data_IF_286324684629
#
_entry.id   IF_286324684629
#
_cell.length_a   1.000
_cell.length_b   1.000
_cell.length_c   1.000
_cell.angle_alpha   90.00
_cell.angle_beta   90.00
_cell.angle_gamma   90.00
#
_symmetry.space_group_name_H-M   'P 1'
#
loop_
_entity.id
_entity.type
_entity.pdbx_description
1 polymer ?
#
# COMPACT_ATOMS: atom_id res chain seq x y z
N UNK A 1 -16.30 -5.01 -9.10
CA UNK A 1 -14.75 -4.89 -8.77
C UNK A 1 -14.99 -3.60 -7.75
N UNK A 2 -13.68 -3.98 -6.85
CA UNK A 2 -13.70 -2.43 -6.18
C UNK A 2 -12.74 -1.62 -6.27
N UNK A 3 -12.89 -0.41 -6.73
CA UNK A 3 -11.78 0.91 -7.23
C UNK A 3 -11.18 1.18 -5.87
N UNK A 4 -9.95 1.75 -6.61
CA UNK A 4 -9.05 2.25 -5.53
C UNK A 4 -9.68 3.53 -5.63
N UNK A 5 -9.46 4.90 -4.57
CA UNK A 5 -9.90 5.84 -3.92
C UNK A 5 -8.24 6.37 -3.11
N UNK A 6 -8.38 7.26 -3.12
CA UNK A 6 -7.04 8.46 -2.19
C UNK A 6 -7.63 9.96 -1.96
N UNK A 7 -6.85 10.80 -1.24
CA UNK A 7 -7.12 11.31 -0.76
C UNK A 7 -6.11 12.38 -1.50
N UNK A 8 -6.31 13.21 -2.69
CA UNK A 8 -5.62 13.73 -3.52
C UNK A 8 -4.34 15.00 -3.08
N UNK A 9 -4.16 16.04 -1.38
CA UNK A 9 -3.34 16.47 -0.81
C UNK A 9 -2.41 15.22 -0.54
N UNK A 10 -2.79 14.33 0.29
CA UNK A 10 -2.23 13.46 0.43
C UNK A 10 -1.69 13.26 0.00
N UNK A 11 -1.61 12.09 -1.31
CA UNK A 11 -0.83 11.94 -2.20
C UNK A 11 0.17 12.82 -3.27
N UNK A 12 -0.16 14.49 -3.15
CA UNK A 12 0.68 15.31 -3.73
C UNK A 12 1.61 15.29 -2.61
N UNK A 13 1.88 15.20 -1.00
CA UNK A 13 2.23 15.31 -0.18
C UNK A 13 3.37 14.01 0.23
N UNK A 14 3.02 12.72 -0.15
CA UNK A 14 3.72 11.63 -0.41
C UNK A 14 4.81 12.01 -1.48
N UNK A 15 4.05 12.33 -3.03
CA UNK A 15 5.10 12.83 -3.60
C UNK A 15 5.98 13.41 -3.78
N UNK A 16 6.02 15.10 -2.77
CA UNK A 16 6.84 15.66 -3.02
C UNK A 16 7.60 15.45 -1.30
N UNK A 17 7.49 14.78 -0.58
CA UNK A 17 8.64 13.96 0.83
C UNK A 17 9.11 12.88 0.71
N UNK A 18 8.29 11.91 -0.40
CA UNK A 18 8.48 10.34 -0.29
C UNK A 18 8.89 10.07 -1.51
N UNK A 19 8.44 11.16 -2.59
CA UNK A 19 9.11 10.48 -3.93
C UNK A 19 8.49 9.06 -4.72
N UNK A 20 7.23 9.46 -4.10
CA UNK A 20 6.47 8.32 -4.60
C UNK A 20 4.83 8.88 -4.16
N UNK A 21 3.98 7.98 -4.71
CA UNK A 21 2.58 8.57 -4.85
C UNK A 21 1.74 6.95 -5.19
N UNK A 22 0.29 7.27 -4.92
CA UNK A 22 -0.73 6.03 -4.84
C UNK A 22 -1.08 5.87 -6.59
N UNK A 23 -0.56 6.16 -7.44
CA UNK A 23 -0.97 5.64 -8.60
C UNK A 23 0.40 4.95 -9.03
N UNK A 24 2.02 4.93 -8.68
CA UNK A 24 2.58 4.00 -8.04
C UNK A 24 2.08 2.63 -7.69
N UNK A 25 1.33 2.70 -6.68
CA UNK A 25 0.53 1.76 -5.62
C UNK A 25 -0.63 0.94 -6.88
N UNK A 26 -1.14 1.69 -7.84
CA UNK A 26 -2.14 1.17 -8.65
C UNK A 26 -1.78 0.50 -9.52
N UNK A 27 -0.17 0.71 -10.54
CA UNK A 27 0.43 0.46 -11.35
C UNK A 27 0.70 -1.26 -10.75
N UNK A 28 1.35 -0.89 -9.74
CA UNK A 28 1.71 -2.26 -9.22
C UNK A 28 0.77 -3.49 -8.77
N UNK A 29 0.06 -3.04 -8.25
CA UNK A 29 -1.25 -3.76 -8.43
C UNK A 29 -1.80 -4.19 -9.85
N UNK A 30 -2.02 -3.74 -10.77
CA UNK A 30 -2.17 -3.86 -11.98
C UNK A 30 -1.20 -5.07 -12.74
N UNK A 31 0.20 -5.04 -12.37
CA UNK A 31 1.07 -5.16 -12.73
C UNK A 31 1.07 -7.04 -11.86
N UNK A 32 0.94 -7.00 -11.18
CA UNK A 32 0.31 -7.98 -10.25
C UNK A 32 1.57 -8.41 -9.42
N UNK A 33 2.12 -7.21 -8.89
CA UNK A 33 3.39 -7.47 -7.37
C UNK A 33 2.31 -6.87 -6.32
N UNK A 34 1.26 -7.52 -6.20
CA UNK A 34 0.46 -7.32 -4.28
C UNK A 34 1.01 -9.04 -3.80
N UNK A 35 2.40 -8.62 -2.89
CA UNK A 35 2.60 -10.30 -2.21
C UNK A 35 1.53 -10.38 -0.88
N UNK A 36 1.18 -9.63 -0.35
CA UNK A 36 0.25 -10.02 0.60
C UNK A 36 -1.23 -9.09 1.03
N UNK A 37 -1.61 -9.53 1.59
CA UNK A 37 -3.20 -8.27 2.10
C UNK A 37 -3.02 -9.15 4.03
N UNK A 38 -2.20 -7.86 4.84
CA UNK A 38 -2.06 -8.43 6.18
C UNK A 38 -2.69 -7.40 7.20
N UNK A 39 -3.50 -8.17 8.65
CA UNK A 39 -4.09 -7.41 8.86
C UNK A 39 -3.84 -6.38 9.54
N UNK A 40 -3.56 -5.19 9.79
CA UNK A 40 -3.12 -4.12 11.19
C UNK A 40 -2.83 -4.52 12.23
N UNK A 41 -1.72 -4.01 12.57
CA UNK A 41 -1.26 -4.62 13.57
C UNK A 41 -1.50 -3.74 15.19
N UNK A 42 -2.23 -2.82 14.56
CA UNK A 42 -2.70 -1.36 15.86
C UNK A 42 -4.30 -2.09 15.74
N UNK A 43 -4.35 -2.03 17.09
CA UNK A 43 -6.00 -2.24 17.50
C UNK A 43 -6.61 -0.72 17.34
N UNK A 44 -6.09 0.52 16.99
CA UNK A 44 -7.44 1.88 16.96
C UNK A 44 -7.79 1.73 15.99
N UNK A 45 -6.89 0.95 14.69
CA UNK A 45 -8.04 0.90 13.29
C UNK A 45 -8.27 -0.31 13.03
N UNK A 46 -9.22 -1.08 13.15
CA UNK A 46 -10.01 -3.03 13.54
C UNK A 46 -10.27 -3.38 12.46
N UNK A 47 -10.45 -2.14 11.62
CA UNK A 47 -11.53 -2.14 9.73
C UNK A 47 -9.82 -1.97 9.10
N UNK A 48 -8.81 -1.95 8.99
CA UNK A 48 -7.81 -1.42 8.41
C UNK A 48 -7.11 -2.68 8.33
N UNK A 49 -6.86 -2.84 6.66
CA UNK A 49 -5.70 -3.58 6.42
C UNK A 49 -4.66 -2.98 5.37
N UNK A 50 -3.68 -3.84 5.23
CA UNK A 50 -2.08 -3.48 4.57
C UNK A 50 -2.05 -4.39 3.50
N UNK A 51 -1.95 -3.21 2.35
CA UNK A 51 -1.21 -4.24 1.21
C UNK A 51 0.39 -4.78 1.46
N UNK A 52 0.69 -5.08 0.87
CA UNK A 52 2.38 -5.49 1.14
C UNK A 52 2.04 -5.80 -0.43
N UNK A 53 3.17 -4.16 -0.93
CA UNK A 53 3.56 -4.44 -2.22
C UNK A 53 4.38 -4.08 -2.98
N UNK A 54 4.96 -4.90 -3.91
CA UNK A 54 6.26 -4.31 -4.21
C UNK A 54 6.39 -3.37 -5.46
N UNK A 55 7.10 -2.14 -5.44
CA UNK A 55 7.31 -1.10 -6.72
C UNK A 55 9.26 -1.12 -6.35
N UNK A 56 9.20 -1.10 -8.02
CA UNK A 56 10.89 -1.35 -8.41
C UNK A 56 11.40 -2.59 -6.85
N UNK A 57 12.71 -1.95 -6.46
CA UNK A 57 13.22 -2.81 -5.87
C UNK A 57 12.99 -2.99 -4.13
N UNK A 58 12.06 -2.56 -4.26
CA UNK A 58 11.64 -1.66 -2.38
C UNK A 58 10.42 -2.61 -1.99
N UNK A 59 10.24 -2.84 -1.09
CA UNK A 59 8.44 -3.27 -0.59
C UNK A 59 7.94 -2.59 0.28
N UNK A 60 6.41 -2.20 0.32
CA UNK A 60 5.85 -0.97 0.80
C UNK A 60 4.78 -1.68 1.03
N UNK A 61 4.50 -1.04 2.69
CA UNK A 61 2.75 -1.57 3.48
C UNK A 61 1.79 -0.23 3.07
N UNK A 62 1.04 -0.31 2.62
CA UNK A 62 -0.05 0.51 1.96
C UNK A 62 -1.39 0.23 2.74
N UNK A 63 -1.52 1.01 3.96
CA UNK A 63 -2.63 0.49 4.97
C UNK A 63 -4.05 1.42 3.95
N UNK A 64 -5.04 0.44 4.50
CA UNK A 64 -6.38 0.94 3.41
C UNK A 64 -7.36 0.37 4.63
N UNK A 65 -8.69 1.12 3.77
CA UNK A 65 -9.60 0.14 4.59
C UNK A 65 -10.40 0.23 3.20
N UNK A 66 -11.35 -0.86 3.51
CA UNK A 66 -12.20 -1.45 2.21
C UNK A 66 -13.75 -1.17 2.91
N UNK A 67 -14.44 -0.62 1.27
CA UNK A 67 -16.01 -0.84 1.85
C UNK A 67 -16.49 -1.41 0.69
N UNK A 68 -17.89 -1.36 0.39
CA UNK A 68 -18.59 -2.24 -0.39
C UNK A 68 -18.25 -1.80 -2.12
N UNK A 69 -17.70 -0.51 -2.38
CA UNK A 69 -17.61 -0.20 -3.77
C UNK A 69 -15.86 -0.30 -3.81
N UNK A 70 -15.29 0.24 -2.65
CA UNK A 70 -13.53 0.61 -3.00
C UNK A 70 -12.74 0.23 -1.68
N UNK A 71 -11.46 0.52 -1.94
CA UNK A 71 -9.95 0.62 -1.33
C UNK A 71 -9.67 1.62 -1.07
N UNK A 72 -9.65 2.23 -0.37
CA UNK A 72 -9.63 3.85 0.20
C UNK A 72 -7.77 3.87 1.02
N UNK A 73 -6.93 3.73 -0.22
CA UNK A 73 -5.36 4.22 1.02
C UNK A 73 -5.12 5.46 1.62
N UNK A 74 -4.55 4.93 2.89
CA UNK A 74 -4.17 5.68 3.84
C UNK A 74 -3.01 6.71 3.25
N UNK A 75 -1.67 5.70 3.07
CA UNK A 75 -0.30 6.45 3.16
C UNK A 75 0.12 4.66 2.69
N UNK A 76 1.60 5.57 2.51
CA UNK A 76 2.89 4.62 1.85
C UNK A 76 4.11 4.17 2.79
N UNK A 77 4.26 3.17 3.02
CA UNK A 77 5.45 3.30 4.26
C UNK A 77 6.46 2.19 3.77
N UNK A 78 7.54 2.34 3.49
CA UNK A 78 8.82 1.81 3.19
C UNK A 78 8.93 0.91 4.25
N UNK A 79 9.23 -0.44 3.73
CA UNK A 79 9.46 -1.47 5.04
C UNK A 79 10.71 -2.15 4.63
N UNK A 80 12.07 -2.21 5.61
CA UNK A 80 13.69 -2.77 5.53
C UNK A 80 12.56 -4.24 5.79
N UNK A 81 12.15 -3.96 6.60
CA UNK A 81 11.69 -6.02 7.48
C UNK A 81 10.65 -6.62 6.44
N UNK A 82 9.81 -5.92 5.44
CA UNK A 82 8.79 -6.63 4.28
C UNK A 82 10.32 -7.37 3.14
N UNK A 83 10.81 -6.38 3.43
CA UNK A 83 12.21 -6.68 1.86
C UNK A 83 12.25 -8.42 2.54
N UNK A 84 13.57 -7.78 3.82
CA UNK A 84 14.13 -9.20 4.35
C UNK A 84 12.57 -10.74 4.33
N UNK A 85 11.66 -10.17 4.72
CA UNK A 85 10.61 -11.54 4.66
C UNK A 85 10.07 -11.71 3.36
N UNK A 86 10.09 -11.14 2.30
CA UNK A 86 9.54 -11.04 1.03
C UNK A 86 10.06 -11.42 -0.33
N UNK A 87 11.95 -10.59 0.10
CA UNK A 87 12.69 -11.06 -1.04
C UNK A 87 13.18 -11.97 -1.74
N UNK A 88 12.91 -13.26 0.02
CA UNK A 88 13.22 -14.71 -0.28
C UNK A 88 12.40 -15.18 -1.09
N UNK A 89 11.26 -15.03 -1.66
CA UNK A 89 10.01 -15.63 -2.34
C UNK A 89 9.74 -14.98 -3.58
N UNK A 90 10.74 -14.08 -3.68
CA UNK A 90 11.06 -13.27 -5.22
C UNK A 90 12.25 -14.23 -6.11
#
# INVERSE_FOLDING_TARGET
MKYLDWNLKKNDWLKKNRNIGFEEVAIALIEGDLLDIIDNPSKNFPKQKVFVIKINKYIYYIPFVEDEEKFFLKTIIPSRKAIKKYLEKL
#
